data_IF_650119086552
#
_entry.id   IF_650119086552
#
_cell.length_a   1.000
_cell.length_b   1.000
_cell.length_c   1.000
_cell.angle_alpha   90.00
_cell.angle_beta   90.00
_cell.angle_gamma   90.00
#
_symmetry.space_group_name_H-M   'P 1'
#
loop_
_entity.id
_entity.type
_entity.pdbx_description
1 polymer ?
#
# COMPACT_ATOMS: atom_id res chain seq x y z
N UNK A 1 -14.92 -14.47 -30.48
CA UNK A 1 -13.24 -14.83 -29.97
C UNK A 1 -12.95 -12.72 -29.51
N UNK A 2 -13.05 -12.08 -30.14
CA UNK A 2 -12.78 -10.76 -29.18
C UNK A 2 -13.46 -9.77 -28.18
N UNK A 3 -14.92 -10.01 -28.35
CA UNK A 3 -15.10 -9.41 -27.38
C UNK A 3 -15.09 -10.10 -26.03
N UNK A 4 -14.83 -11.67 -25.77
CA UNK A 4 -13.98 -12.47 -24.73
C UNK A 4 -13.23 -11.71 -24.47
N UNK A 5 -12.21 -11.74 -24.99
CA UNK A 5 -10.59 -11.12 -25.09
C UNK A 5 -10.41 -10.07 -24.08
N UNK A 6 -11.59 -8.88 -24.88
CA UNK A 6 -11.90 -7.54 -24.45
C UNK A 6 -12.51 -7.24 -22.76
N UNK A 7 -13.67 -8.50 -22.79
CA UNK A 7 -14.11 -8.70 -21.42
C UNK A 7 -13.05 -8.72 -20.63
N UNK A 8 -12.29 -9.96 -20.99
CA UNK A 8 -11.35 -10.72 -19.67
C UNK A 8 -10.32 -9.28 -19.23
N UNK A 9 -9.73 -8.47 -20.07
CA UNK A 9 -8.70 -7.38 -19.88
C UNK A 9 -9.51 -6.41 -18.82
N UNK A 10 -11.01 -6.10 -19.98
CA UNK A 10 -11.53 -5.09 -19.17
C UNK A 10 -11.43 -5.82 -17.03
N UNK A 11 -12.05 -6.52 -17.35
CA UNK A 11 -12.11 -7.38 -15.65
C UNK A 11 -10.66 -7.30 -14.81
N UNK A 12 -9.92 -7.84 -15.69
CA UNK A 12 -8.71 -7.82 -15.04
C UNK A 12 -7.76 -6.41 -14.85
N UNK A 13 -8.28 -5.53 -15.37
CA UNK A 13 -7.56 -3.94 -14.73
C UNK A 13 -8.66 -3.98 -13.91
N UNK A 14 -9.85 -4.18 -13.91
CA UNK A 14 -10.95 -3.12 -12.74
C UNK A 14 -10.48 -4.14 -11.52
N UNK A 15 -10.14 -5.47 -11.53
CA UNK A 15 -9.72 -5.69 -10.28
C UNK A 15 -8.05 -5.48 -9.93
N UNK A 16 -7.11 -5.32 -10.83
CA UNK A 16 -5.90 -4.48 -10.64
C UNK A 16 -6.05 -2.95 -9.66
N UNK A 17 -6.69 -2.52 -10.43
CA UNK A 17 -6.89 -1.09 -9.85
C UNK A 17 -7.62 -1.15 -8.14
N UNK A 18 -9.06 -1.99 -8.05
CA UNK A 18 -9.55 -2.21 -6.99
C UNK A 18 -8.67 -3.25 -6.08
N UNK A 19 -7.47 -3.84 -6.28
CA UNK A 19 -6.45 -4.39 -5.41
C UNK A 19 -5.40 -3.11 -4.74
N UNK A 20 -5.10 -2.38 -5.67
CA UNK A 20 -4.50 -1.65 -5.41
C UNK A 20 -5.37 -0.60 -4.48
N UNK A 21 -6.33 0.33 -4.51
CA UNK A 21 -6.84 0.76 -3.56
C UNK A 21 -7.26 0.52 -2.50
N UNK A 22 -7.71 -0.74 -2.40
CA UNK A 22 -7.59 -1.62 -1.22
C UNK A 22 -6.45 -2.15 -0.22
N UNK A 23 -5.25 -1.87 -1.06
CA UNK A 23 -4.65 -2.58 -0.15
C UNK A 23 -2.80 -1.63 0.16
N UNK A 24 -2.52 -0.97 -1.35
CA UNK A 24 -1.71 -0.15 -1.24
C UNK A 24 -1.92 1.40 -1.07
N UNK A 25 -2.83 1.87 -1.80
CA UNK A 25 -3.38 3.40 -1.94
C UNK A 25 -3.50 4.01 -0.74
N UNK A 26 -3.94 3.02 0.51
CA UNK A 26 -3.86 3.81 1.74
C UNK A 26 -2.72 3.94 2.39
N UNK A 27 -1.59 3.01 2.34
CA UNK A 27 -0.43 3.34 2.63
C UNK A 27 0.48 4.54 1.76
N UNK A 28 0.45 4.56 0.54
CA UNK A 28 0.60 5.61 -0.86
C UNK A 28 0.33 7.19 -0.04
N UNK A 29 -1.05 7.32 0.35
CA UNK A 29 -1.73 7.95 1.00
C UNK A 29 -1.09 8.73 2.32
N UNK A 30 -1.30 7.56 3.39
CA UNK A 30 -0.20 8.13 4.61
C UNK A 30 1.17 8.59 4.39
N UNK A 31 1.89 7.76 3.67
CA UNK A 31 3.14 8.33 3.15
C UNK A 31 3.51 9.68 2.35
N UNK A 32 2.20 10.39 2.00
CA UNK A 32 2.08 11.54 1.50
C UNK A 32 1.92 12.16 2.63
N UNK A 33 0.61 12.05 3.38
CA UNK A 33 0.90 13.27 4.56
C UNK A 33 1.83 12.97 5.75
N UNK A 34 2.60 12.03 5.99
CA UNK A 34 4.00 12.06 6.91
C UNK A 34 4.84 12.72 6.13
N UNK A 35 5.19 12.64 4.76
CA UNK A 35 5.83 13.58 4.06
C UNK A 35 5.40 15.22 4.63
N UNK A 36 4.40 15.35 4.12
CA UNK A 36 3.66 17.02 4.67
C UNK A 36 3.62 17.07 5.99
N UNK A 37 3.97 16.85 7.21
CA UNK A 37 4.20 16.52 8.71
C UNK A 37 5.65 16.61 8.75
N UNK A 38 6.33 15.81 7.67
CA UNK A 38 8.47 16.08 7.91
C UNK A 38 7.78 17.74 7.53
N UNK A 39 8.05 18.12 6.86
CA UNK A 39 7.99 19.55 6.37
C UNK A 39 7.31 20.57 7.13
N UNK A 40 6.73 20.24 7.53
CA UNK A 40 5.69 21.22 8.23
C UNK A 40 6.82 22.70 9.38
N UNK A 41 6.26 23.24 9.66
CA UNK A 41 7.03 24.49 10.26
C UNK A 41 6.51 24.82 11.61
N UNK A 42 5.12 24.05 11.64
CA UNK A 42 4.76 24.65 13.32
C UNK A 42 4.14 23.09 14.15
N UNK A 43 4.41 22.55 14.86
CA UNK A 43 3.55 21.08 15.72
C UNK A 43 2.23 21.35 15.61
N UNK A 44 1.95 22.10 15.16
CA UNK A 44 -0.27 21.86 14.82
C UNK A 44 -0.33 21.20 13.83
N UNK A 45 0.20 21.82 12.96
CA UNK A 45 0.09 21.01 11.39
C UNK A 45 0.84 19.87 11.47
N UNK A 46 1.95 20.20 11.88
CA UNK A 46 2.23 18.66 11.93
C UNK A 46 1.36 17.67 12.38
N UNK A 47 0.71 17.47 13.37
CA UNK A 47 0.02 16.71 14.32
C UNK A 47 -1.01 16.62 13.57
N UNK A 48 -1.47 17.57 12.80
CA UNK A 48 -2.53 17.71 11.80
C UNK A 48 -2.31 16.32 10.68
N UNK A 49 -1.21 16.55 10.14
CA UNK A 49 -0.93 15.97 9.05
C UNK A 49 -0.59 14.51 9.48
N UNK A 50 0.33 14.24 10.73
CA UNK A 50 0.26 12.76 11.20
C UNK A 50 -1.14 12.10 11.75
N UNK A 51 -1.80 12.71 12.31
CA UNK A 51 -3.48 12.79 12.15
C UNK A 51 -4.00 12.16 11.33
N UNK A 52 -3.93 12.56 9.75
CA UNK A 52 -4.79 12.16 8.64
C UNK A 52 -3.83 11.27 7.79
N UNK A 53 -2.24 10.96 8.49
CA UNK A 53 -1.88 9.82 7.72
C UNK A 53 -2.29 8.69 8.49
N UNK A 54 -2.74 8.37 9.74
CA UNK A 54 -3.08 7.62 10.75
C UNK A 54 -4.52 7.04 10.16
N UNK A 55 -5.30 7.71 9.90
CA UNK A 55 -6.63 7.63 9.71
C UNK A 55 -6.64 6.48 8.00
N UNK A 56 -5.64 7.10 7.30
CA UNK A 56 -5.29 6.04 6.15
C UNK A 56 -4.41 4.74 6.44
N UNK A 57 -3.99 4.73 7.20
CA UNK A 57 -3.28 3.71 7.38
C UNK A 57 -3.55 2.25 7.86
N UNK A 58 -3.80 1.10 8.11
CA UNK A 58 -4.29 0.21 8.38
C UNK A 58 -3.96 0.14 10.13
N UNK A 59 -5.04 0.02 10.73
CA UNK A 59 -4.87 -0.02 12.77
C UNK A 59 -4.14 -1.06 13.21
N UNK A 60 -3.87 -2.44 12.45
CA UNK A 60 -3.21 -3.52 12.76
C UNK A 60 -2.69 -4.11 11.53
N UNK A 61 -1.76 -5.00 11.83
CA UNK A 61 -1.19 -6.37 10.87
C UNK A 61 0.43 -5.80 10.49
N UNK A 62 0.43 -6.87 9.94
CA UNK A 62 1.83 -6.60 9.47
C UNK A 62 1.95 -7.62 8.00
N UNK A 63 1.89 -6.26 6.98
CA UNK A 63 2.40 -6.82 5.48
C UNK A 63 3.33 -8.02 5.10
N UNK A 64 4.57 -7.76 5.85
CA UNK A 64 5.13 -8.65 5.83
C UNK A 64 5.12 -9.98 6.30
N UNK A 65 5.11 -10.92 5.47
CA UNK A 65 3.47 -12.02 5.59
C UNK A 65 4.73 -13.24 5.90
N UNK A 66 5.90 -13.58 5.46
CA UNK A 66 6.81 -14.34 5.62
C UNK A 66 8.03 -14.34 6.49
N UNK A 67 8.48 -12.89 7.08
CA UNK A 67 9.26 -13.11 7.94
C UNK A 67 8.79 -10.97 8.57
N UNK A 68 7.77 -11.06 9.77
CA UNK A 68 7.16 -10.10 10.14
C UNK A 68 8.40 -9.41 11.12
N UNK A 69 8.32 -8.48 11.20
CA UNK A 69 9.45 -7.45 12.34
C UNK A 69 8.68 -6.65 12.89
N UNK A 70 9.11 -5.56 13.61
CA UNK A 70 8.83 -4.66 14.88
C UNK A 70 8.41 -3.29 13.84
N UNK A 71 9.46 -3.44 12.76
CA UNK A 71 9.51 -2.48 11.60
C UNK A 71 8.08 -2.22 10.67
N UNK A 72 7.55 -3.41 10.60
CA UNK A 72 6.82 -3.35 9.69
C UNK A 72 5.20 -3.62 10.27
N UNK A 73 5.32 -3.56 11.72
CA UNK A 73 3.98 -3.70 12.08
C UNK A 73 3.23 -2.44 12.19
N UNK A 74 2.36 -2.78 11.80
CA UNK A 74 1.26 -1.11 11.44
C UNK A 74 0.62 -0.73 13.04
N UNK A 75 0.53 -2.20 14.25
CA UNK A 75 -0.28 -1.25 15.50
C UNK A 75 0.99 -0.82 16.29
N UNK A 76 2.10 -1.39 16.09
CA UNK A 76 3.66 -0.14 16.31
C UNK A 76 3.96 0.75 15.81
N UNK A 77 3.70 1.02 14.49
CA UNK A 77 3.65 2.20 13.80
C UNK A 77 2.26 3.21 14.14
N UNK A 78 1.11 2.69 14.05
CA UNK A 78 0.46 3.93 14.46
C UNK A 78 0.42 4.11 16.19
N UNK A 79 0.94 3.37 16.98
CA UNK A 79 1.55 3.78 18.47
C UNK A 79 2.93 4.76 18.16
N UNK A 80 3.66 4.72 17.47
CA UNK A 80 4.61 5.64 17.20
C UNK A 80 4.42 7.22 16.77
N UNK A 81 3.20 6.95 15.79
CA UNK A 81 2.77 8.02 15.50
C UNK A 81 1.64 8.84 16.66
N UNK A 82 1.02 8.24 17.58
CA UNK A 82 0.29 8.98 18.57
C UNK A 82 1.56 9.66 19.26
N UNK A 83 2.71 8.63 19.67
CA UNK A 83 3.59 9.47 20.58
C UNK A 83 4.10 10.68 19.43
N UNK A 84 4.31 10.61 18.50
CA UNK A 84 4.51 11.91 17.47
C UNK A 84 3.53 13.01 17.54
N UNK A 85 2.49 12.51 17.65
CA UNK A 85 1.29 13.93 17.71
C UNK A 85 0.99 14.25 19.58
N UNK A 86 1.51 13.37 20.63
CA UNK A 86 1.70 13.65 21.52
C UNK A 86 2.82 14.84 22.02
N UNK A 87 3.73 14.44 21.41
CA UNK A 87 4.85 15.15 21.26
C UNK A 87 4.77 17.10 20.97
N UNK A 88 3.86 16.11 19.71
CA UNK A 88 4.21 17.77 18.95
C UNK A 88 3.00 19.01 19.77
N UNK A 89 2.12 18.01 20.23
CA UNK A 89 0.87 19.21 20.95
C UNK A 89 1.67 19.59 22.36
N UNK A 90 2.85 18.76 22.60
CA UNK A 90 3.75 19.39 23.97
C UNK A 90 4.51 20.48 23.65
N UNK A 91 5.08 20.53 22.80
CA UNK A 91 6.04 21.10 22.06
C UNK A 91 4.89 22.72 21.37
N UNK A 92 3.91 22.29 21.04
CA UNK A 92 3.48 23.49 20.78
C UNK A 92 3.03 24.70 22.11
N UNK A 93 3.44 24.18 23.31
CA UNK A 93 2.50 24.96 24.23
C UNK A 93 3.88 25.95 24.82
N UNK A 94 5.27 25.20 23.85
CA UNK A 94 6.48 26.39 24.17
C UNK A 94 6.15 27.80 23.24
N UNK A 95 7.38 28.84 24.13
CA UNK A 95 7.80 29.85 23.06
C UNK A 95 8.01 29.63 21.70
N UNK A 96 7.30 29.82 20.39
CA UNK A 96 7.98 30.14 19.33
C UNK A 96 9.22 30.09 19.10
N UNK A 97 9.86 29.69 18.44
CA UNK A 97 11.72 30.33 18.14
C UNK A 97 12.07 29.93 19.69
N UNK A 98 12.04 29.42 20.14
CA UNK A 98 13.24 29.18 20.85
C UNK A 98 13.69 27.59 21.39
N UNK A 99 14.95 27.19 21.66
CA UNK A 99 16.12 26.49 21.42
C UNK A 99 15.05 25.58 21.56
N UNK A 100 14.48 24.87 22.58
CA UNK A 100 13.57 23.76 22.87
C UNK A 100 12.70 23.47 21.76
N UNK A 101 11.70 24.51 21.54
CA UNK A 101 10.65 24.67 20.37
C UNK A 101 11.39 23.64 19.15
N UNK A 102 12.58 24.42 18.78
CA UNK A 102 13.21 24.01 17.56
C UNK A 102 13.69 22.86 17.56
N UNK A 103 14.54 22.07 18.63
CA UNK A 103 14.99 21.34 18.83
C UNK A 103 13.88 20.08 18.63
N UNK A 104 13.01 20.42 19.86
CA UNK A 104 11.91 19.25 19.99
C UNK A 104 11.23 19.50 18.56
N UNK A 105 10.67 20.30 17.52
CA UNK A 105 10.48 19.87 16.43
C UNK A 105 11.22 19.11 15.51
N UNK A 106 12.78 18.95 15.31
CA UNK A 106 14.01 18.85 14.47
C UNK A 106 13.44 17.34 14.69
N UNK A 107 13.32 16.76 16.24
CA UNK A 107 13.71 15.59 16.59
C UNK A 107 12.62 14.96 16.04
N UNK A 108 11.08 15.68 15.94
CA UNK A 108 9.59 15.53 15.68
C UNK A 108 9.78 14.70 14.08
N UNK A 109 10.60 15.69 13.07
CA UNK A 109 10.90 15.38 11.83
C UNK A 109 11.97 13.97 11.87
N UNK A 110 12.92 13.98 12.77
CA UNK A 110 13.64 12.79 12.58
C UNK A 110 13.22 11.62 12.84
N UNK A 111 11.89 11.52 13.89
CA UNK A 111 11.31 10.48 14.12
C UNK A 111 10.43 10.18 12.86
N UNK A 112 9.68 10.95 12.23
CA UNK A 112 8.94 10.98 11.07
C UNK A 112 8.79 10.08 9.74
N UNK A 113 10.67 10.57 9.66
CA UNK A 113 11.27 10.08 8.42
C UNK A 113 11.51 8.58 8.70
N UNK A 114 11.89 8.24 10.14
CA UNK A 114 12.22 7.14 10.18
C UNK A 114 10.85 5.82 10.00
N UNK A 115 9.84 6.53 10.56
CA UNK A 115 8.45 5.36 10.28
C UNK A 115 8.11 5.39 8.74
N UNK A 116 8.33 6.87 8.25
CA UNK A 116 8.62 6.70 6.55
C UNK A 116 9.38 5.17 6.18
N UNK A 117 10.31 5.52 6.45
CA UNK A 117 11.32 4.44 5.98
C UNK A 117 10.62 3.12 6.25
N UNK A 118 10.30 3.06 7.64
CA UNK A 118 9.73 1.87 7.89
C UNK A 118 8.58 1.20 7.10
N UNK A 119 7.43 2.26 6.32
CA UNK A 119 6.65 2.04 5.94
C UNK A 119 7.26 1.52 4.26
N UNK A 120 8.30 2.47 3.70
CA UNK A 120 8.72 2.10 2.55
C UNK A 120 9.43 0.78 2.38
N UNK A 121 9.94 0.24 3.39
CA UNK A 121 10.35 -1.28 3.49
C UNK A 121 9.67 -2.31 3.38
N UNK A 122 8.55 -1.74 4.19
CA UNK A 122 7.17 -2.79 3.99
C UNK A 122 6.68 -2.89 2.96
N UNK A 123 6.43 -1.62 2.15
CA UNK A 123 5.04 -1.52 0.86
C UNK A 123 5.35 -2.56 -0.11
N UNK A 124 6.77 -3.29 -0.60
CA UNK A 124 7.02 -4.45 -1.43
C UNK A 124 6.29 -5.83 -1.21
N UNK A 125 5.89 -5.76 -0.10
CA UNK A 125 4.80 -6.83 0.60
C UNK A 125 3.59 -6.72 0.36
N UNK A 126 3.00 -5.46 0.29
CA UNK A 126 1.61 -5.23 -0.19
C UNK A 126 1.44 -5.88 -1.30
N UNK A 127 2.14 -5.63 -2.21
CA UNK A 127 2.34 -6.07 -3.77
C UNK A 127 2.27 -7.74 -3.78
N UNK A 128 3.47 -8.18 -3.09
CA UNK A 128 3.71 -9.80 -3.01
C UNK A 128 2.73 -10.25 -1.89
N UNK A 129 1.35 -9.96 -1.56
CA UNK A 129 0.92 -10.24 -0.33
C UNK A 129 0.68 -12.22 -0.91
N UNK A 130 0.24 -12.60 0.06
CA UNK A 130 0.16 -13.97 0.03
C UNK A 130 -1.49 -14.21 -0.77
N UNK A 131 -2.59 -13.23 -0.59
CA UNK A 131 -3.58 -13.44 -1.41
C UNK A 131 -3.52 -13.21 -2.70
N UNK A 132 -2.62 -11.91 -3.38
CA UNK A 132 -1.89 -11.30 -4.47
C UNK A 132 -1.42 -12.71 -5.22
N UNK A 133 -0.72 -13.43 -4.22
CA UNK A 133 0.01 -14.72 -5.09
C UNK A 133 -0.90 -15.76 -5.70
N UNK A 134 -1.83 -16.06 -4.41
CA UNK A 134 -3.34 -17.06 -4.58
C UNK A 134 -3.64 -16.23 -6.11
N UNK A 135 -4.19 -14.91 -6.07
CA UNK A 135 -5.10 -14.67 -6.99
C UNK A 135 -4.33 -14.44 -8.38
N UNK A 136 -2.97 -14.38 -8.33
CA UNK A 136 -1.83 -14.48 -9.56
C UNK A 136 -1.95 -15.86 -10.17
N UNK A 137 -1.84 -17.22 -9.41
CA UNK A 137 -2.00 -18.65 -9.44
C UNK A 137 -3.20 -19.02 -10.50
N UNK A 138 -4.65 -18.31 -9.90
CA UNK A 138 -5.65 -18.44 -10.48
C UNK A 138 -6.11 -17.72 -11.89
N UNK A 139 -5.32 -16.31 -11.68
CA UNK A 139 -4.80 -15.69 -13.41
C UNK A 139 -4.22 -16.51 -13.94
N UNK A 140 -3.21 -17.03 -13.97
CA UNK A 140 -2.37 -18.20 -14.56
C UNK A 140 -3.26 -19.29 -15.13
N UNK A 141 -4.25 -19.69 -14.10
CA UNK A 141 -4.83 -21.04 -14.28
C UNK A 141 -6.04 -20.82 -15.72
N UNK A 142 -6.45 -19.65 -15.46
CA UNK A 142 -7.36 -19.69 -16.01
C UNK A 142 -7.69 -19.04 -17.78
N UNK A 143 -5.99 -18.36 -17.94
CA UNK A 143 -5.15 -17.98 -19.20
C UNK A 143 -4.88 -18.95 -20.13
N UNK A 144 -4.21 -20.95 -18.71
CA UNK A 144 -3.89 -21.81 -19.64
C UNK A 144 -5.43 -22.51 -19.88
N UNK A 145 -6.51 -22.36 -18.85
CA UNK A 145 -7.83 -23.40 -19.45
C UNK A 145 -8.45 -22.86 -20.62
N UNK A 146 -8.18 -21.35 -20.91
CA UNK A 146 -8.84 -20.67 -22.50
C UNK A 146 -7.84 -20.99 -23.13
N UNK A 147 -6.26 -21.27 -23.49
CA UNK A 147 -5.22 -21.95 -24.46
C UNK A 147 -6.16 -23.22 -24.84
N UNK A 148 -6.34 -24.00 -23.44
CA UNK A 148 -6.58 -25.28 -23.91
C UNK A 148 -7.70 -25.27 -24.82
N UNK A 149 -8.78 -24.64 -24.49
CA UNK A 149 -10.33 -24.67 -24.99
C UNK A 149 -9.67 -24.55 -26.39
N UNK A 150 -9.17 -23.49 -26.83
CA UNK A 150 -8.60 -22.62 -28.34
C UNK A 150 -7.48 -23.99 -29.12
N UNK A 151 -7.08 -24.64 -28.48
CA UNK A 151 -5.91 -25.52 -29.06
C UNK A 151 -7.01 -26.64 -29.50
N UNK A 152 -8.12 -27.28 -28.62
CA UNK A 152 -8.95 -28.43 -29.13
C UNK A 152 -10.25 -27.70 -30.10
N UNK A 153 -10.60 -26.80 -30.04
CA UNK A 153 -11.62 -25.83 -31.16
C UNK A 153 -11.10 -26.15 -32.11
N UNK A 154 -9.35 -25.09 -32.57
CA UNK A 154 -9.09 -25.29 -33.65
C UNK A 154 -8.47 -26.61 -34.15
N UNK A 155 -8.37 -27.78 -33.26
CA UNK A 155 -8.38 -29.54 -33.98
C UNK A 155 -9.46 -29.58 -34.82
N UNK A 156 -10.42 -29.91 -33.95
CA UNK A 156 -11.67 -29.96 -34.34
C UNK A 156 -11.78 -29.95 -35.64
N UNK A 157 -11.84 -28.17 -36.06
CA UNK A 157 -11.68 -27.51 -37.17
C UNK A 157 -11.42 -27.99 -38.26
N UNK A 158 -10.11 -28.14 -37.63
CA UNK A 158 -8.92 -29.05 -39.25
C UNK A 158 -9.53 -30.05 -39.01
N UNK A 159 -9.99 -31.10 -38.54
CA UNK A 159 -10.40 -32.46 -38.82
C UNK A 159 -11.82 -32.49 -39.74
N UNK A 160 -12.56 -31.74 -39.49
CA UNK A 160 -13.85 -31.59 -40.33
C UNK A 160 -13.45 -30.44 -41.44
N UNK A 161 -12.32 -30.06 -42.18
CA UNK A 161 -12.13 -29.59 -42.92
C UNK A 161 -11.35 -30.43 -43.98
N UNK A 162 -10.49 -31.57 -43.40
CA UNK A 162 -9.78 -32.60 -44.29
C UNK A 162 -10.89 -33.88 -44.30
N UNK A 163 -11.74 -34.24 -43.73
CA UNK A 163 -12.96 -34.90 -44.08
C UNK A 163 -13.84 -34.26 -44.99
N UNK A 164 -13.81 -33.64 -45.74
CA UNK A 164 -14.21 -32.88 -46.74
C UNK A 164 -13.78 -32.87 -47.98
#
# INVERSE_FOLDING_TARGET
>A
MMAGVLALIAFGAGMALYGYQQAIYPVDSALGYLSRAESAQTPEELANFVKAAKREMPESGNPVWSFPTAKTDYALIQRNLDDIVARANSISSLEPYSTEYNTGLYDIHASLKNIQEDLVDATPYLYVSFINIMLSAVWIAVILALFAIMRKGRAKFRQEYENQ
#
